data_IF_954993020895
#
_entry.id   IF_954993020895
#
_cell.length_a   1.000
_cell.length_b   1.000
_cell.length_c   1.000
_cell.angle_alpha   90.00
_cell.angle_beta   90.00
_cell.angle_gamma   90.00
#
_symmetry.space_group_name_H-M   'P 1'
#
loop_
_entity.id
_entity.type
_entity.pdbx_description
1 polymer ?
#
# COMPACT_ATOMS: atom_id res chain seq x y z
N UNK A 1 10.01 47.08 68.55
CA UNK A 1 10.95 46.34 67.83
C UNK A 1 10.51 45.00 67.42
N UNK A 2 10.02 44.37 66.24
CA UNK A 2 10.02 43.65 65.72
C UNK A 2 8.64 43.07 65.19
N UNK A 3 8.42 43.84 63.63
CA UNK A 3 7.80 43.24 62.96
C UNK A 3 7.72 41.82 62.11
N UNK A 4 6.26 41.50 62.24
CA UNK A 4 6.12 40.16 61.36
C UNK A 4 6.91 39.77 60.21
N UNK A 5 6.36 38.73 59.28
CA UNK A 5 5.59 38.49 58.25
C UNK A 5 6.06 37.12 58.16
N UNK A 6 5.39 36.32 57.76
CA UNK A 6 5.67 34.77 57.25
C UNK A 6 5.83 34.18 55.86
N UNK A 7 6.68 33.73 55.06
CA UNK A 7 6.84 33.77 53.66
C UNK A 7 5.58 32.83 53.24
N UNK A 8 4.97 33.13 52.68
CA UNK A 8 3.67 32.15 51.73
C UNK A 8 4.67 31.84 50.29
N UNK A 9 4.77 30.80 49.81
CA UNK A 9 5.61 30.31 48.65
C UNK A 9 4.44 29.95 47.90
N UNK A 10 3.82 30.82 46.92
CA UNK A 10 2.99 30.18 45.74
C UNK A 10 3.78 29.62 44.98
N UNK A 11 3.57 28.51 45.05
CA UNK A 11 4.06 27.31 43.75
C UNK A 11 2.94 27.18 42.93
N UNK A 12 3.72 27.76 41.72
CA UNK A 12 2.50 28.20 40.53
C UNK A 12 2.58 26.63 39.79
N UNK A 13 1.52 25.57 40.36
CA UNK A 13 1.09 24.68 39.34
C UNK A 13 0.87 25.14 37.89
N UNK A 14 1.41 24.93 37.03
CA UNK A 14 1.44 25.09 35.77
C UNK A 14 0.53 23.87 35.21
N UNK A 15 -0.72 24.13 35.02
CA UNK A 15 -1.97 23.38 34.81
C UNK A 15 -1.45 23.69 33.09
N UNK A 16 -0.86 22.92 32.39
CA UNK A 16 -0.87 22.80 30.90
C UNK A 16 -2.02 21.88 30.57
N UNK A 17 -3.04 23.28 29.88
CA UNK A 17 -4.80 23.10 29.24
C UNK A 17 -4.02 21.64 28.24
N UNK A 18 -4.34 20.51 28.88
CA UNK A 18 -4.87 19.32 27.68
C UNK A 18 -5.58 19.86 26.78
N UNK A 19 -5.65 21.23 25.97
CA UNK A 19 -6.93 21.73 24.72
C UNK A 19 -7.00 20.05 24.40
N UNK A 20 -8.44 19.62 24.87
CA UNK A 20 -8.99 18.81 23.70
C UNK A 20 -9.04 18.76 22.58
N UNK A 21 -7.97 18.57 21.79
CA UNK A 21 -7.68 18.81 20.02
C UNK A 21 -9.16 18.36 19.66
N UNK A 22 -10.43 19.52 19.36
CA UNK A 22 -11.68 19.52 18.35
C UNK A 22 -11.11 18.40 17.43
N UNK A 23 -11.89 17.17 17.44
CA UNK A 23 -12.47 16.60 16.29
C UNK A 23 -12.48 17.23 15.11
N UNK A 24 -11.03 17.48 14.16
CA UNK A 24 -11.02 17.80 12.73
C UNK A 24 -11.84 16.93 11.97
N UNK A 25 -13.35 17.56 11.73
CA UNK A 25 -14.23 17.33 11.03
C UNK A 25 -13.32 17.29 9.69
N UNK A 26 -12.86 16.24 8.83
CA UNK A 26 -12.27 15.76 7.74
C UNK A 26 -12.90 16.88 6.88
N UNK A 27 -12.62 18.14 6.21
CA UNK A 27 -12.89 18.63 5.21
C UNK A 27 -13.67 17.80 4.09
N UNK A 28 -14.22 18.23 3.36
CA UNK A 28 -14.74 16.99 2.26
C UNK A 28 -13.60 17.40 1.04
N UNK A 29 -13.08 15.82 1.23
CA UNK A 29 -12.36 15.22 -0.23
C UNK A 29 -12.50 15.28 -1.59
N UNK A 30 -11.90 16.20 -2.02
CA UNK A 30 -12.39 16.32 -3.38
C UNK A 30 -11.35 15.97 -4.47
N UNK A 31 -10.46 15.51 -4.07
CA UNK A 31 -9.45 15.02 -4.70
C UNK A 31 -8.24 14.02 -3.81
N UNK A 32 -8.29 12.64 -5.13
CA UNK A 32 -7.39 11.70 -4.37
C UNK A 32 -6.10 11.73 -5.26
N UNK A 33 -5.01 12.13 -4.64
CA UNK A 33 -3.94 12.12 -5.18
C UNK A 33 -3.15 10.82 -4.89
N UNK A 34 -2.61 9.66 -5.57
CA UNK A 34 -2.27 8.66 -5.90
C UNK A 34 -0.33 8.47 -5.71
N UNK A 35 0.72 8.01 -4.89
CA UNK A 35 1.78 7.63 -5.39
C UNK A 35 2.20 6.45 -5.12
N UNK A 36 2.28 6.04 -5.98
CA UNK A 36 2.96 4.07 -5.96
C UNK A 36 3.81 3.95 -7.53
N UNK A 37 3.93 2.67 -8.05
CA UNK A 37 4.50 2.07 -9.05
C UNK A 37 3.58 1.64 -9.93
N UNK A 38 4.11 -0.09 -10.42
CA UNK A 38 2.51 -0.59 -11.80
C UNK A 38 1.76 -0.77 -11.40
N UNK A 39 1.22 -1.07 -9.99
CA UNK A 39 -0.28 -1.34 -9.69
C UNK A 39 -1.20 -0.16 -9.02
N UNK A 40 -0.31 1.49 -9.27
CA UNK A 40 -1.07 2.70 -9.07
C UNK A 40 -0.86 3.53 -10.82
N UNK A 41 0.20 3.60 -11.46
CA UNK A 41 0.00 3.94 -12.49
C UNK A 41 -0.91 3.96 -13.76
N UNK A 42 -1.34 5.14 -13.98
CA UNK A 42 -2.45 5.00 -14.76
C UNK A 42 -1.87 5.33 -15.69
N UNK A 43 -0.84 5.05 -17.17
CA UNK A 43 -0.47 5.15 -18.31
C UNK A 43 0.68 6.11 -17.88
N UNK A 44 0.85 6.84 -17.21
CA UNK A 44 1.88 8.21 -16.79
C UNK A 44 3.46 7.64 -16.08
N UNK A 45 3.43 6.56 -15.94
CA UNK A 45 5.06 6.42 -15.22
C UNK A 45 5.60 5.71 -16.84
N UNK A 46 6.18 4.30 -16.02
CA UNK A 46 6.75 3.82 -17.45
C UNK A 46 6.61 3.55 -18.73
N UNK A 47 5.28 3.81 -18.97
CA UNK A 47 4.55 4.39 -20.27
C UNK A 47 5.46 5.25 -21.19
N UNK A 48 5.10 6.46 -20.45
CA UNK A 48 5.60 7.95 -21.08
C UNK A 48 7.19 7.86 -20.82
N UNK A 49 7.70 7.33 -19.84
CA UNK A 49 9.31 7.05 -19.38
C UNK A 49 9.73 6.16 -20.72
N UNK A 50 9.35 4.93 -21.42
CA UNK A 50 9.60 4.63 -22.21
C UNK A 50 9.07 5.00 -23.61
N UNK A 51 8.90 6.30 -24.25
CA UNK A 51 8.21 6.50 -25.07
C UNK A 51 7.17 5.95 -25.27
N UNK A 52 6.23 5.35 -25.07
CA UNK A 52 4.92 4.50 -25.11
C UNK A 52 5.62 3.11 -25.54
N UNK A 53 7.06 2.04 -25.17
CA UNK A 53 7.36 1.05 -25.21
C UNK A 53 6.93 0.30 -24.11
N UNK A 54 6.45 0.40 -23.25
CA UNK A 54 6.52 -0.17 -21.83
C UNK A 54 5.24 0.31 -20.83
N UNK A 55 3.91 -1.12 -20.71
CA UNK A 55 4.15 -2.42 -21.02
C UNK A 55 4.13 -2.77 -22.45
N UNK A 56 4.74 -3.65 -23.16
CA UNK A 56 4.70 -3.86 -24.31
C UNK A 56 3.65 -4.58 -25.01
N UNK A 57 2.85 -5.61 -24.25
CA UNK A 57 2.02 -6.54 -24.39
C UNK A 57 0.60 -5.63 -24.97
N UNK A 58 0.24 -5.64 -26.19
CA UNK A 58 -0.70 -4.49 -26.81
C UNK A 58 -2.20 -4.91 -25.77
N UNK A 59 -2.28 -6.29 -24.85
CA UNK A 59 -3.73 -6.68 -24.08
C UNK A 59 -3.37 -5.26 -22.74
N UNK A 60 -2.45 -4.92 -22.30
CA UNK A 60 -2.63 -4.01 -21.16
C UNK A 60 -3.10 -2.54 -21.56
N UNK A 61 -4.11 -2.20 -20.62
CA UNK A 61 -4.64 -1.41 -21.14
C UNK A 61 -4.46 0.25 -20.92
N UNK A 62 -3.98 0.73 -22.05
CA UNK A 62 -3.61 2.01 -21.84
C UNK A 62 -1.60 2.25 -21.37
N UNK A 63 -0.91 1.63 -21.06
CA UNK A 63 0.42 1.84 -20.62
C UNK A 63 0.07 1.04 -19.06
N UNK A 64 -0.80 0.67 -18.46
CA UNK A 64 -1.50 0.16 -17.75
C UNK A 64 -0.78 -1.23 -16.84
N UNK A 65 -0.59 -1.68 -16.38
CA UNK A 65 -0.14 -2.74 -15.40
C UNK A 65 -1.04 -4.09 -15.49
N UNK A 66 -2.43 -3.43 -16.01
CA UNK A 66 -3.78 -4.66 -15.54
C UNK A 66 -4.66 -4.60 -17.22
N UNK A 67 -5.97 -5.40 -17.29
CA UNK A 67 -6.39 -4.84 -18.27
C UNK A 67 -7.58 -3.74 -18.20
N UNK A 68 -7.53 -3.07 -17.62
CA UNK A 68 -8.55 -1.78 -17.46
C UNK A 68 -7.80 -0.86 -16.68
N UNK A 69 -8.75 0.09 -15.85
CA UNK A 69 -8.37 0.65 -14.89
C UNK A 69 -7.89 0.29 -12.88
N UNK A 70 -6.70 0.67 -13.00
CA UNK A 70 -5.87 0.52 -11.84
C UNK A 70 -6.62 0.76 -10.54
N UNK A 71 -6.18 -0.21 -8.83
CA UNK A 71 -7.07 0.73 -7.95
C UNK A 71 -6.01 0.89 -6.92
N UNK A 72 -4.85 0.69 -7.05
CA UNK A 72 -3.87 1.05 -6.43
C UNK A 72 -2.86 0.38 -5.24
N UNK A 73 -1.80 -0.15 -5.52
CA UNK A 73 -1.13 -0.92 -4.38
C UNK A 73 0.61 -0.66 -4.96
N UNK A 74 1.33 -1.08 -3.91
CA UNK A 74 3.29 -0.88 -4.51
C UNK A 74 3.33 -2.33 -4.33
N UNK A 75 4.26 -2.69 -5.80
CA UNK A 75 5.30 -3.28 -6.20
C UNK A 75 6.96 -3.18 -5.35
N UNK A 76 7.44 -4.28 -4.70
CA UNK A 76 8.56 -5.15 -4.29
C UNK A 76 9.21 -6.14 -5.36
N UNK A 77 9.04 -6.71 -6.25
CA UNK A 77 9.39 -7.62 -6.69
C UNK A 77 10.91 -8.40 -7.20
N UNK A 78 11.09 -7.19 -7.69
CA UNK A 78 12.22 -6.89 -8.55
C UNK A 78 13.66 -7.11 -7.21
N UNK A 79 13.51 -6.90 -5.93
CA UNK A 79 14.85 -6.78 -5.17
C UNK A 79 14.65 -8.26 -4.43
N UNK A 80 13.49 -8.84 -4.08
CA UNK A 80 13.70 -10.43 -2.96
C UNK A 80 14.28 -11.42 -3.78
N UNK A 81 15.57 -11.98 -3.30
CA UNK A 81 16.53 -12.82 -3.80
C UNK A 81 17.56 -12.35 -4.08
N UNK A 82 18.02 -10.89 -4.74
CA UNK A 82 19.48 -10.75 -4.91
C UNK A 82 20.18 -10.85 -3.94
N UNK A 83 21.79 -10.91 -3.95
CA UNK A 83 22.55 -10.22 -2.74
C UNK A 83 22.75 -9.65 -2.02
N UNK A 84 21.88 -8.54 -1.97
CA UNK A 84 22.24 -7.49 -1.39
C UNK A 84 21.20 -7.49 -0.50
N UNK A 85 20.51 -8.51 0.26
CA UNK A 85 19.53 -8.50 0.71
C UNK A 85 20.31 -9.41 2.39
N UNK A 86 20.07 -8.95 3.44
CA UNK A 86 20.19 -9.57 4.49
C UNK A 86 19.53 -10.38 4.72
N UNK A 87 17.91 -10.37 5.07
CA UNK A 87 16.84 -11.14 4.93
C UNK A 87 15.27 -10.50 4.77
N UNK A 88 14.38 -10.72 4.64
CA UNK A 88 13.25 -10.86 3.88
C UNK A 88 12.73 -9.60 5.09
N UNK A 89 12.92 -9.66 6.23
CA UNK A 89 11.96 -8.77 7.90
C UNK A 89 12.91 -7.40 7.60
N UNK A 90 14.22 -7.60 7.13
CA UNK A 90 15.18 -6.25 7.25
C UNK A 90 14.67 -5.30 6.13
N UNK A 91 14.27 -6.42 4.65
CA UNK A 91 14.38 -5.55 4.10
C UNK A 91 12.35 -5.09 3.86
N UNK A 92 11.66 -5.43 4.52
CA UNK A 92 10.31 -5.18 5.23
C UNK A 92 10.31 -3.71 5.42
N UNK A 93 11.03 -4.48 6.78
CA UNK A 93 11.10 -2.74 7.46
C UNK A 93 12.08 -1.82 7.03
N UNK A 94 13.10 -1.76 6.01
CA UNK A 94 13.41 -0.84 5.23
C UNK A 94 12.27 -0.16 4.23
N UNK A 95 11.37 -0.80 3.40
CA UNK A 95 10.56 -0.73 2.69
C UNK A 95 9.25 -0.10 3.75
N UNK A 96 9.22 -0.31 5.10
CA UNK A 96 8.04 0.89 5.74
C UNK A 96 8.58 1.95 6.09
N UNK A 97 10.11 2.04 6.09
CA UNK A 97 10.76 3.22 6.48
C UNK A 97 10.04 3.98 5.25
N UNK A 98 11.10 3.62 4.50
CA UNK A 98 10.65 4.41 3.12
C UNK A 98 9.18 5.54 2.55
N UNK A 99 8.42 4.48 2.68
CA UNK A 99 7.23 4.90 3.02
C UNK A 99 6.44 5.57 4.08
N UNK A 100 7.21 5.78 5.44
CA UNK A 100 6.97 7.13 6.04
C UNK A 100 7.73 7.85 6.10
N UNK A 101 8.75 7.90 5.08
CA UNK A 101 9.22 9.02 5.04
C UNK A 101 8.72 9.61 3.64
N UNK A 102 8.15 9.00 2.72
CA UNK A 102 6.97 9.63 1.86
C UNK A 102 6.15 10.29 2.63
N UNK A 103 5.23 9.93 3.59
CA UNK A 103 4.41 10.14 4.25
C UNK A 103 5.29 11.96 5.22
N UNK A 104 6.28 12.15 5.49
CA UNK A 104 6.50 12.81 6.27
C UNK A 104 7.28 13.73 4.96
N UNK A 105 7.58 13.71 3.85
CA UNK A 105 7.69 14.59 2.58
C UNK A 105 6.41 15.73 2.24
N UNK A 106 5.01 14.56 2.33
CA UNK A 106 4.04 15.06 1.53
C UNK A 106 3.54 15.80 2.67
N UNK A 107 3.82 15.26 4.53
CA UNK A 107 3.40 16.28 5.74
C UNK A 107 3.89 17.39 5.77
N UNK A 108 5.18 17.44 5.36
CA UNK A 108 5.39 19.39 5.29
C UNK A 108 5.53 19.82 3.91
N UNK A 109 4.64 19.15 2.80
CA UNK A 109 3.86 19.71 1.77
C UNK A 109 2.26 20.22 2.17
N UNK A 110 2.12 19.88 3.45
CA UNK A 110 0.51 20.24 3.70
C UNK A 110 -0.40 19.09 3.94
N UNK A 111 -0.02 18.15 3.63
CA UNK A 111 -0.87 16.88 3.52
C UNK A 111 -1.11 16.83 4.51
N UNK A 112 -2.57 16.02 4.72
CA UNK A 112 -2.88 15.55 6.52
C UNK A 112 -3.62 14.56 6.50
N UNK A 113 -4.27 13.95 5.16
CA UNK A 113 -4.64 13.05 5.34
C UNK A 113 -4.12 11.93 4.29
N UNK A 114 -3.81 10.72 4.54
CA UNK A 114 -3.22 9.54 3.92
C UNK A 114 -4.07 8.27 4.01
N UNK A 115 -3.93 7.70 2.82
CA UNK A 115 -4.51 6.15 2.93
C UNK A 115 -3.41 5.44 2.74
N UNK A 116 -2.90 4.13 3.68
CA UNK A 116 -1.71 3.47 3.01
C UNK A 116 -2.35 1.82 3.30
N UNK A 117 -1.74 1.24 1.80
CA UNK A 117 -2.47 -0.17 1.97
C UNK A 117 -0.72 -0.50 2.53
N UNK A 118 -1.25 -1.98 3.38
CA UNK A 118 -0.17 -2.72 4.09
C UNK A 118 0.72 -3.93 2.62
N UNK A 119 -0.02 -3.56 1.13
CA UNK A 119 0.93 -4.25 0.18
C UNK A 119 -0.08 -5.49 -0.12
N UNK A 120 0.36 -6.05 -1.05
CA UNK A 120 -0.26 -7.30 -1.75
C UNK A 120 0.61 -8.65 -0.87
N UNK A 121 -0.59 -9.64 -0.73
CA UNK A 121 0.66 -10.65 0.13
C UNK A 121 1.33 -11.50 -1.49
N UNK A 122 2.56 -11.22 -0.92
CA UNK A 122 3.42 -11.68 -2.34
C UNK A 122 3.03 -13.34 -3.02
N UNK A 123 3.19 -14.10 -1.38
CA UNK A 123 3.25 -15.28 -1.30
C UNK A 123 1.83 -16.37 -2.38
N UNK A 124 0.85 -15.55 -2.82
CA UNK A 124 -0.13 -15.78 -3.41
C UNK A 124 -0.31 -16.24 -5.12
N UNK A 125 0.86 -15.02 -5.46
CA UNK A 125 0.82 -14.59 -7.05
C UNK A 125 0.76 -15.39 -7.90
N UNK A 126 1.23 -15.70 -9.27
CA UNK A 126 1.25 -16.69 -9.94
C UNK A 126 2.83 -16.62 -10.13
N UNK A 127 3.61 -15.53 -10.38
CA UNK A 127 4.96 -15.41 -10.15
C UNK A 127 5.37 -16.06 -9.30
N UNK A 128 5.18 -15.77 -8.28
CA UNK A 128 5.87 -16.88 -6.88
C UNK A 128 5.61 -18.37 -6.72
N UNK A 129 4.36 -18.96 -7.46
CA UNK A 129 4.08 -20.36 -7.67
C UNK A 129 5.58 -21.03 -8.72
N UNK A 130 6.11 -20.21 -9.30
CA UNK A 130 6.75 -20.43 -10.60
C UNK A 130 8.56 -20.66 -9.91
N UNK A 131 8.51 -20.53 -8.53
CA UNK A 131 9.86 -19.82 -7.73
C UNK A 131 9.62 -21.25 -6.64
N UNK A 132 11.61 -21.35 -6.22
CA UNK A 132 11.77 -22.50 -5.24
C UNK A 132 10.74 -22.00 -3.98
N UNK A 133 10.52 -23.14 -3.62
CA UNK A 133 10.37 -22.93 -2.03
C UNK A 133 11.03 -22.39 -0.84
N UNK A 134 12.00 -21.82 -0.90
CA UNK A 134 13.16 -21.19 -0.17
C UNK A 134 12.55 -19.60 -0.63
N UNK A 135 12.35 -19.36 -1.95
CA UNK A 135 11.67 -17.97 -2.78
C UNK A 135 10.50 -17.75 -2.20
N UNK A 136 9.42 -18.73 -1.89
CA UNK A 136 8.32 -18.54 -1.75
C UNK A 136 8.06 -18.35 -0.50
N UNK A 137 9.23 -19.40 0.51
CA UNK A 137 8.86 -18.71 2.24
C UNK A 137 9.54 -17.29 2.53
N UNK A 138 10.29 -16.82 1.44
CA UNK A 138 10.79 -15.42 1.87
C UNK A 138 10.32 -14.40 1.03
N UNK A 139 8.72 -14.74 0.45
CA UNK A 139 8.00 -13.56 -0.10
C UNK A 139 6.82 -13.85 1.10
N UNK A 140 6.36 -14.89 1.46
CA UNK A 140 5.48 -14.76 2.62
C UNK A 140 5.91 -13.82 3.87
N UNK A 141 7.46 -14.39 3.90
CA UNK A 141 8.07 -14.15 5.26
C UNK A 141 8.26 -12.21 5.10
N UNK A 142 8.39 -11.99 4.00
CA UNK A 142 8.26 -9.98 3.83
C UNK A 142 6.78 -9.95 3.78
N UNK A 143 6.31 -10.15 3.06
CA UNK A 143 4.55 -10.24 3.42
C UNK A 143 4.28 -9.62 4.65
N UNK A 144 4.51 -10.68 5.55
CA UNK A 144 4.20 -10.75 6.40
C UNK A 144 5.10 -9.65 7.79
N UNK A 145 6.00 -9.46 7.25
CA UNK A 145 7.03 -8.34 8.03
C UNK A 145 6.95 -7.29 7.57
N UNK A 146 6.51 -6.93 6.45
CA UNK A 146 6.01 -5.53 6.06
C UNK A 146 4.99 -4.63 6.23
N UNK A 147 3.86 -5.92 6.58
CA UNK A 147 2.42 -5.49 7.37
C UNK A 147 2.74 -4.77 8.87
N UNK A 148 3.25 -5.86 9.29
CA UNK A 148 4.20 -5.74 10.94
C UNK A 148 4.87 -4.26 10.89
N UNK A 149 5.56 -3.85 10.06
CA UNK A 149 6.74 -2.59 10.13
C UNK A 149 5.34 -1.31 9.78
N UNK A 150 4.81 -1.71 8.50
CA UNK A 150 4.04 -0.66 8.28
C UNK A 150 3.28 -0.11 9.38
N UNK A 151 2.32 -1.12 9.98
CA UNK A 151 1.33 -1.29 11.50
C UNK A 151 2.56 -0.27 12.37
N UNK A 152 3.35 -0.98 12.76
CA UNK A 152 4.34 -0.06 13.62
C UNK A 152 4.58 1.09 13.30
N UNK A 153 5.29 1.55 12.10
CA UNK A 153 5.97 2.93 12.02
C UNK A 153 4.48 4.13 11.98
N UNK A 154 3.48 3.54 10.98
CA UNK A 154 2.19 4.38 11.01
C UNK A 154 1.78 4.91 12.45
N UNK A 155 1.34 3.71 13.69
CA UNK A 155 0.56 4.07 14.90
C UNK A 155 2.40 4.92 15.46
N UNK A 156 3.06 4.65 15.36
CA UNK A 156 4.06 5.26 16.21
C UNK A 156 4.45 6.89 15.07
N UNK A 157 4.05 7.55 14.30
CA UNK A 157 3.96 8.32 13.75
C UNK A 157 2.68 9.11 14.19
N UNK A 158 1.57 8.35 14.48
CA UNK A 158 0.02 8.85 14.69
C UNK A 158 0.42 9.09 16.15
N UNK A 159 0.97 8.78 17.21
CA UNK A 159 1.14 9.35 18.23
C UNK A 159 1.86 10.47 18.55
N UNK A 160 3.23 11.18 17.29
CA UNK A 160 4.04 12.29 17.17
C UNK A 160 2.96 12.93 16.69
N UNK A 161 2.08 12.97 16.03
CA UNK A 161 1.40 13.79 15.06
C UNK A 161 -0.09 13.41 14.92
N UNK A 162 -0.45 13.56 15.93
CA UNK A 162 -2.41 13.58 16.25
C UNK A 162 -3.69 14.55 16.05
N UNK A 163 -2.67 15.23 14.93
CA UNK A 163 -3.33 15.93 13.60
C UNK A 163 -3.86 15.48 12.53
N UNK A 164 -3.00 14.14 12.27
CA UNK A 164 -2.38 13.35 11.08
C UNK A 164 -3.83 12.30 10.76
N UNK A 165 -4.65 11.95 9.83
CA UNK A 165 -5.62 10.90 9.73
C UNK A 165 -4.65 9.96 8.68
N UNK A 166 -4.20 8.78 9.39
CA UNK A 166 -4.00 7.91 8.33
C UNK A 166 -4.82 6.46 8.38
N UNK A 167 -5.03 6.20 7.16
CA UNK A 167 -6.01 4.81 7.47
C UNK A 167 -4.77 4.39 6.62
N UNK A 168 -5.09 3.07 7.45
CA UNK A 168 -4.25 1.64 7.08
C UNK A 168 -5.18 0.70 6.62
N UNK A 169 -4.98 -0.03 5.83
CA UNK A 169 -5.61 -0.81 5.22
C UNK A 169 -5.26 -2.38 4.33
N UNK A 170 -6.05 -3.17 4.38
CA UNK A 170 -5.45 -4.49 4.06
C UNK A 170 -5.56 -4.18 2.29
N UNK A 171 -4.35 -4.64 1.64
CA UNK A 171 -3.92 -4.53 -0.04
C UNK A 171 -4.59 -5.84 -0.58
N UNK A 172 -4.93 -7.03 0.62
CA UNK A 172 -4.65 -8.42 -0.24
C UNK A 172 -5.98 -8.24 -1.27
N UNK A 173 -6.16 -8.93 -1.83
CA UNK A 173 -7.63 -9.35 -2.47
C UNK A 173 -8.26 -10.90 -2.03
N UNK A 174 -7.64 -10.79 -1.01
CA UNK A 174 -8.44 -12.24 -0.12
C UNK A 174 -9.69 -12.71 -0.63
N UNK A 175 -10.12 -13.87 -0.14
CA UNK A 175 -11.23 -14.51 -0.13
C UNK A 175 -11.96 -13.33 0.21
N UNK A 176 -12.16 -12.53 1.51
CA UNK A 176 -12.91 -12.20 2.29
C UNK A 176 -13.88 -11.08 1.40
N UNK A 177 -13.19 -10.42 0.28
CA UNK A 177 -13.89 -9.44 -0.62
C UNK A 177 -15.08 -10.25 -1.99
N UNK A 178 -14.39 -11.47 -2.36
CA UNK A 178 -14.66 -12.55 -3.31
C UNK A 178 -14.02 -13.30 -3.89
N UNK A 179 -12.66 -13.67 -3.63
CA UNK A 179 -11.34 -14.64 -3.90
C UNK A 179 -11.82 -15.48 -4.60
N UNK A 180 -12.12 -16.83 -4.30
CA UNK A 180 -12.83 -18.04 -5.36
C UNK A 180 -14.27 -18.01 -5.47
N UNK A 181 -14.96 -17.34 -5.01
CA UNK A 181 -16.38 -17.26 -5.08
C UNK A 181 -16.63 -15.56 -5.82
N UNK A 182 -15.97 -14.90 -6.26
CA UNK A 182 -15.94 -13.93 -7.00
C UNK A 182 -15.03 -14.32 -8.56
N UNK A 183 -14.33 -15.21 -8.33
CA UNK A 183 -13.23 -15.38 -9.34
C UNK A 183 -13.20 -17.07 -9.88
N UNK A 184 -13.34 -17.41 -10.76
CA UNK A 184 -13.03 -18.84 -11.18
C UNK A 184 -11.35 -19.15 -10.94
N UNK A 185 -10.83 -18.21 -11.13
CA UNK A 185 -9.44 -18.94 -11.21
C UNK A 185 -8.92 -17.59 -10.42
N UNK A 186 -8.10 -18.24 -8.95
CA UNK A 186 -7.10 -17.04 -8.68
C UNK A 186 -5.68 -17.55 -8.53
N UNK A 187 -5.24 -18.33 -8.99
CA UNK A 187 -3.28 -19.05 -9.22
C UNK A 187 -3.32 -18.66 -9.83
N UNK A 188 -3.64 -18.60 -11.47
CA UNK A 188 -3.24 -18.28 -12.91
C UNK A 188 -3.43 -16.91 -13.35
N UNK A 189 -2.55 -16.27 -14.38
CA UNK A 189 -2.64 -15.04 -15.01
C UNK A 189 -3.83 -15.32 -16.33
N UNK A 190 -4.45 -14.43 -16.83
CA UNK A 190 -5.06 -14.39 -17.81
C UNK A 190 -4.32 -14.47 -19.14
N UNK A 191 -3.40 -13.48 -19.12
CA UNK A 191 -1.78 -13.19 -20.05
C UNK A 191 -0.92 -13.75 -19.48
N UNK A 192 -0.28 -14.43 -20.06
CA UNK A 192 0.67 -15.31 -20.23
C UNK A 192 1.87 -14.84 -21.26
N UNK A 193 2.73 -14.90 -20.71
CA UNK A 193 4.07 -14.77 -21.80
C UNK A 193 4.28 -13.08 -22.19
N UNK A 194 3.97 -12.26 -21.65
CA UNK A 194 4.13 -10.76 -21.23
C UNK A 194 5.50 -10.63 -21.03
N UNK A 195 6.24 -11.32 -20.51
CA UNK A 195 7.76 -11.09 -20.20
C UNK A 195 8.56 -11.48 -21.10
N UNK A 196 7.82 -12.83 -21.71
CA UNK A 196 9.11 -13.44 -22.71
C UNK A 196 8.93 -14.61 -22.07
N UNK A 197 8.39 -14.89 -21.00
CA UNK A 197 8.80 -16.13 -19.85
C UNK A 197 8.10 -17.09 -20.50
N UNK A 198 6.62 -17.23 -21.26
CA UNK A 198 6.51 -18.15 -21.75
C UNK A 198 5.85 -18.07 -23.17
N UNK A 199 5.23 -18.90 -23.78
CA UNK A 199 4.58 -18.85 -25.28
C UNK A 199 3.33 -17.48 -24.76
N UNK A 200 3.17 -16.79 -25.58
CA UNK A 200 2.01 -15.97 -25.41
C UNK A 200 0.52 -16.39 -25.38
N UNK A 201 -0.16 -16.32 -24.62
CA UNK A 201 -1.51 -16.54 -24.77
C UNK A 201 -2.41 -15.64 -23.52
N UNK A 202 -3.73 -15.80 -24.12
CA UNK A 202 -4.57 -14.09 -23.36
C UNK A 202 -6.03 -15.46 -23.21
N UNK A 203 -6.59 -15.03 -21.91
CA UNK A 203 -7.71 -16.07 -21.69
C UNK A 203 -9.09 -15.00 -22.43
N UNK A 204 -10.16 -15.89 -22.59
CA UNK A 204 -11.56 -15.26 -22.98
C UNK A 204 -11.99 -14.85 -22.16
N UNK A 205 -12.15 -15.10 -21.04
CA UNK A 205 -12.86 -14.13 -19.64
C UNK A 205 -12.26 -13.41 -18.69
N UNK A 206 -11.30 -12.18 -18.65
CA UNK A 206 -10.85 -11.67 -17.98
C UNK A 206 -11.56 -11.31 -16.07
N UNK A 207 -12.36 -11.19 -16.87
CA UNK A 207 -13.30 -11.06 -15.39
C UNK A 207 -13.37 -12.28 -14.34
N UNK A 208 -13.41 -13.26 -15.09
CA UNK A 208 -13.41 -14.83 -14.32
C UNK A 208 -11.71 -15.12 -13.46
N UNK A 209 -10.87 -13.89 -13.86
CA UNK A 209 -9.23 -14.28 -13.06
C UNK A 209 -9.40 -13.21 -11.98
N UNK A 210 -8.46 -13.48 -10.88
CA UNK A 210 -8.40 -12.71 -10.24
C UNK A 210 -7.01 -11.62 -10.75
N UNK A 211 -6.00 -12.59 -11.69
CA UNK A 211 -4.44 -12.13 -12.10
C UNK A 211 -4.42 -12.01 -13.64
N UNK A 212 -4.17 -10.52 -13.84
CA UNK A 212 -3.84 -10.22 -14.87
C UNK A 212 -3.08 -10.80 -16.00
N UNK A 213 -1.58 -10.93 -15.38
CA UNK A 213 -0.87 -11.34 -15.53
C UNK A 213 0.10 -12.22 -14.12
N UNK A 214 1.47 -12.52 -14.51
CA UNK A 214 2.11 -13.47 -13.45
C UNK A 214 2.23 -12.46 -12.23
N UNK A 215 2.14 -10.89 -11.53
CA UNK A 215 2.32 -9.81 -11.02
C UNK A 215 1.23 -9.50 -10.51
N UNK A 216 0.16 -9.08 -11.49
CA UNK A 216 -0.79 -7.93 -11.50
C UNK A 216 -2.31 -8.84 -11.58
N UNK A 217 -3.26 -8.09 -10.41
CA UNK A 217 -4.28 -8.65 -10.39
C UNK A 217 -4.85 -7.91 -11.95
N UNK A 218 -6.63 -8.15 -12.04
CA UNK A 218 -7.25 -7.88 -13.22
C UNK A 218 -7.89 -6.17 -12.68
N UNK A 219 -8.53 -5.70 -14.06
CA UNK A 219 -9.57 -4.19 -13.32
C UNK A 219 -10.40 -4.95 -12.35
N UNK A 220 -11.58 -6.16 -12.62
CA UNK A 220 -12.08 -6.40 -11.56
C UNK A 220 -11.78 -6.57 -10.35
N UNK A 221 -10.69 -7.09 -9.65
CA UNK A 221 -9.80 -7.07 -9.06
C UNK A 221 -9.61 -6.35 -8.35
N UNK A 222 -9.09 -4.90 -9.18
CA UNK A 222 -8.96 -3.86 -8.74
C UNK A 222 -10.24 -3.08 -8.18
N UNK A 223 -11.25 -3.17 -8.98
CA UNK A 223 -12.45 -2.67 -8.20
C UNK A 223 -12.87 -3.35 -7.17
N UNK A 224 -12.56 -4.79 -6.48
CA UNK A 224 -12.44 -5.12 -4.82
C UNK A 224 -11.91 -3.93 -4.27
N UNK A 225 -10.56 -3.74 -4.75
CA UNK A 225 -9.41 -3.35 -3.60
C UNK A 225 -9.87 -1.42 -3.88
N UNK A 226 -10.26 -1.50 -4.40
CA UNK A 226 -11.10 0.21 -4.45
C UNK A 226 -12.74 0.19 -3.50
N UNK A 227 -13.19 -0.91 -3.55
CA UNK A 227 -13.95 -0.86 -2.57
C UNK A 227 -13.54 -1.13 -1.10
N UNK A 228 -12.55 -1.71 -1.08
CA UNK A 228 -11.94 -2.06 0.78
C UNK A 228 -11.32 -0.90 1.15
N UNK A 229 -10.56 0.39 -0.11
CA UNK A 229 -10.00 1.40 0.69
C UNK A 229 -11.02 2.20 1.09
N UNK A 230 -11.98 2.51 -0.05
CA UNK A 230 -13.78 3.08 0.30
C UNK A 230 -13.83 2.92 1.78
N UNK A 231 -14.21 1.71 1.85
CA UNK A 231 -14.83 0.97 3.52
C UNK A 231 -14.17 1.08 4.36
N UNK A 232 -12.45 1.53 4.33
CA UNK A 232 -11.64 1.51 5.29
C UNK A 232 -11.49 3.19 5.98
N UNK A 233 -11.83 4.24 4.66
CA UNK A 233 -12.09 5.18 4.78
C UNK A 233 -12.86 6.05 5.38
N UNK A 234 -14.17 5.40 5.10
CA UNK A 234 -15.92 5.48 5.38
C UNK A 234 -15.96 5.01 7.14
N UNK A 235 -14.94 4.20 7.58
CA UNK A 235 -15.11 4.00 9.14
C UNK A 235 -14.06 5.03 9.29
N UNK A 236 -13.42 5.39 9.20
CA UNK A 236 -12.00 6.44 9.68
C UNK A 236 -12.84 7.69 10.05
N UNK A 237 -13.43 8.08 9.15
CA UNK A 237 -14.45 9.35 8.94
C UNK A 237 -15.35 9.58 10.23
#
# INVERSE_FOLDING_TARGET
MRCSVPLLVFGALALASLASAKPVKLGLITQLVNFGDSLTDNGNGSYLLTNKTWPADPAYFNGRFSNGPTGGLNDIFFAIGTPVFESPEKFAEGSAKRLMQAVEVLRKAGAINFIIPYGPKLDTLPYTSTTSPSVQASFSAYSKALHLAVQKHAKAYLRAHPLLHIVLFDGDVDSTLGGAEAFKVTDKPCLVGAYGEAPRSLCAEPDQYLFWDLYHPTTRAHSFLAQKAFKAIKRAA
#
